data_IF_209815218025
#
_entry.id   IF_209815218025
#
_cell.length_a   1.000
_cell.length_b   1.000
_cell.length_c   1.000
_cell.angle_alpha   90.00
_cell.angle_beta   90.00
_cell.angle_gamma   90.00
#
_symmetry.space_group_name_H-M   'P 1'
#
loop_
_entity.id
_entity.type
_entity.pdbx_description
1 polymer ?
#
# COMPACT_ATOMS: atom_id res chain seq x y z
N UNK A 1 -11.33 5.13 -28.93
CA UNK A 1 -9.88 6.03 -28.93
C UNK A 1 -9.58 5.18 -27.36
N UNK A 2 -8.98 3.77 -27.53
CA UNK A 2 -8.35 3.33 -26.74
C UNK A 2 -6.84 4.02 -25.74
N UNK A 3 -6.72 4.75 -25.07
CA UNK A 3 -5.83 4.94 -24.31
C UNK A 3 -4.83 3.98 -23.37
N UNK A 4 -4.05 3.57 -24.43
CA UNK A 4 -2.94 2.66 -23.62
C UNK A 4 -1.93 4.02 -22.83
N UNK A 5 -2.65 4.05 -21.54
CA UNK A 5 -2.03 4.33 -20.21
C UNK A 5 -0.29 3.47 -20.14
N UNK A 6 0.42 3.16 -21.19
CA UNK A 6 1.55 3.12 -20.86
C UNK A 6 2.70 3.65 -20.08
N UNK A 7 2.05 4.00 -18.78
CA UNK A 7 2.78 4.94 -17.79
C UNK A 7 3.31 3.86 -16.68
N UNK A 8 3.79 3.35 -16.68
CA UNK A 8 4.68 2.57 -15.04
C UNK A 8 4.99 3.95 -14.58
N UNK A 9 4.90 3.99 -13.38
CA UNK A 9 5.03 4.88 -12.11
C UNK A 9 6.74 4.17 -11.87
N UNK A 10 7.54 4.85 -12.35
CA UNK A 10 8.93 4.37 -11.99
C UNK A 10 9.30 4.31 -10.42
N UNK A 11 9.90 3.19 -10.48
CA UNK A 11 10.76 3.29 -8.94
C UNK A 11 11.41 4.56 -8.84
N UNK A 12 11.28 5.17 -7.58
CA UNK A 12 11.94 6.40 -7.26
C UNK A 12 13.52 6.09 -7.03
N UNK A 13 14.60 6.86 -7.34
CA UNK A 13 15.98 6.75 -7.45
C UNK A 13 15.95 6.87 -6.09
N UNK A 14 17.20 5.79 -5.46
CA UNK A 14 17.54 6.16 -3.86
C UNK A 14 17.66 6.90 -3.39
N UNK A 15 17.95 8.29 -3.94
CA UNK A 15 18.26 9.60 -3.43
C UNK A 15 17.03 10.40 -3.62
N UNK A 16 15.86 10.01 -4.00
CA UNK A 16 14.83 10.79 -4.01
C UNK A 16 13.65 10.41 -2.62
N UNK A 17 13.65 11.79 -1.99
CA UNK A 17 13.12 11.76 -0.42
C UNK A 17 11.76 11.29 -0.49
N UNK A 18 11.24 10.09 0.66
CA UNK A 18 10.33 10.01 0.53
C UNK A 18 9.13 10.99 1.14
N UNK A 19 7.41 10.90 0.51
CA UNK A 19 6.74 11.94 1.01
C UNK A 19 6.46 11.47 1.90
N UNK A 20 6.50 10.69 2.48
CA UNK A 20 6.23 10.04 3.97
C UNK A 20 6.78 8.51 4.10
N UNK A 21 6.76 8.24 5.58
CA UNK A 21 7.49 7.06 6.37
C UNK A 21 6.49 7.20 7.37
N UNK A 22 5.66 5.71 7.49
CA UNK A 22 5.63 5.39 9.24
C UNK A 22 5.94 4.10 9.43
N UNK A 23 6.28 3.21 10.75
CA UNK A 23 6.46 2.73 11.34
C UNK A 23 5.70 1.75 12.07
N UNK A 24 5.17 0.46 12.39
CA UNK A 24 4.55 -0.08 13.15
C UNK A 24 4.81 -1.33 13.52
N UNK A 25 4.65 -1.86 15.12
CA UNK A 25 5.13 -3.70 15.14
C UNK A 25 4.00 -4.25 15.61
N UNK A 26 4.20 -5.43 15.11
CA UNK A 26 3.01 -6.47 15.10
C UNK A 26 3.29 -7.72 15.89
N UNK A 27 2.55 -8.27 16.84
CA UNK A 27 3.02 -9.40 17.67
C UNK A 27 2.42 -10.36 16.70
N UNK A 28 1.72 -10.20 15.74
CA UNK A 28 2.08 -11.49 13.99
C UNK A 28 3.34 -11.59 14.01
N UNK A 29 3.48 -12.86 13.35
CA UNK A 29 4.64 -13.27 12.08
C UNK A 29 4.75 -12.63 11.55
N UNK A 30 6.35 -12.25 11.11
CA UNK A 30 6.80 -11.57 9.73
C UNK A 30 5.96 -11.80 8.24
N UNK A 31 5.63 -13.14 8.15
CA UNK A 31 5.32 -13.75 7.13
C UNK A 31 3.56 -13.90 6.67
N UNK A 32 2.93 -13.72 7.86
CA UNK A 32 1.49 -13.44 7.92
C UNK A 32 1.51 -11.32 7.68
N UNK A 33 1.97 -10.60 8.50
CA UNK A 33 1.64 -9.43 8.07
C UNK A 33 2.22 -9.35 6.64
N UNK A 34 3.59 -10.12 6.42
CA UNK A 34 3.77 -9.68 4.66
C UNK A 34 2.46 -10.27 3.45
N UNK A 35 2.01 -11.34 3.63
CA UNK A 35 0.80 -11.98 3.15
C UNK A 35 -0.20 -11.52 2.94
N UNK A 36 -0.85 -10.53 4.58
CA UNK A 36 -1.84 -9.51 4.32
C UNK A 36 -1.91 -8.71 3.41
N UNK A 37 -0.12 -7.75 3.60
CA UNK A 37 -0.23 -6.52 2.85
C UNK A 37 0.00 -6.85 0.82
N UNK A 38 0.90 -7.99 0.74
CA UNK A 38 0.47 -8.75 -0.65
C UNK A 38 -0.83 -8.64 -1.27
N UNK A 39 -1.63 -9.05 -0.34
CA UNK A 39 -3.14 -9.21 -1.24
C UNK A 39 -4.13 -7.89 -0.64
N UNK A 40 -4.09 -7.26 -2.17
CA UNK A 40 -4.55 -5.43 -1.97
C UNK A 40 -6.30 -5.74 -2.27
N UNK A 41 -6.68 -7.45 -2.26
CA UNK A 41 -8.14 -7.43 -1.41
C UNK A 41 -8.54 -7.41 -0.50
N UNK A 42 -7.56 -7.11 0.61
CA UNK A 42 -7.67 -6.58 1.96
C UNK A 42 -7.37 -4.82 1.99
N UNK A 43 -7.21 -4.36 1.21
CA UNK A 43 -6.55 -3.11 1.03
C UNK A 43 -8.19 -2.62 2.47
N UNK A 44 -9.53 -2.60 1.53
CA UNK A 44 -10.60 -1.70 2.38
C UNK A 44 -11.06 -1.85 3.86
N UNK A 45 -9.84 -3.06 4.62
CA UNK A 45 -9.95 -3.59 6.05
C UNK A 45 -8.55 -2.87 6.59
N UNK A 46 -7.95 -1.77 5.92
CA UNK A 46 -6.85 -1.20 6.94
C UNK A 46 -6.70 0.38 6.15
N UNK A 47 -8.08 0.55 5.00
CA UNK A 47 -8.11 1.99 4.14
C UNK A 47 -9.24 2.12 4.20
N UNK A 48 -9.78 2.62 5.05
CA UNK A 48 -11.43 3.32 4.93
C UNK A 48 -11.79 4.30 3.51
N UNK A 49 -10.83 5.08 2.94
CA UNK A 49 -11.01 5.60 1.96
C UNK A 49 -10.96 5.07 0.58
N UNK A 50 -10.95 3.84 1.19
CA UNK A 50 -10.74 2.69 -0.26
C UNK A 50 -12.14 2.08 -0.59
N UNK A 51 -12.67 1.72 -1.70
CA UNK A 51 -13.44 0.88 -2.29
C UNK A 51 -13.75 0.05 -3.33
N UNK A 52 -14.32 -0.90 -3.66
CA UNK A 52 -14.33 -1.45 -4.67
C UNK A 52 -13.58 -2.25 -5.29
N UNK A 53 -12.61 -2.93 -4.17
CA UNK A 53 -11.05 -3.03 -4.88
C UNK A 53 -11.77 -4.56 -5.97
N UNK A 54 -10.81 -4.68 -7.27
CA UNK A 54 -10.63 -5.93 -8.00
C UNK A 54 -10.05 -5.78 -8.41
N UNK A 55 -9.52 -7.63 -8.33
CA UNK A 55 -8.55 -8.32 -9.14
C UNK A 55 -8.69 -7.78 -10.36
N UNK A 56 -7.68 -7.41 -11.50
CA UNK A 56 -7.94 -7.56 -13.01
C UNK A 56 -7.42 -8.79 -13.04
N UNK A 57 -8.48 -9.67 -14.11
CA UNK A 57 -8.38 -10.93 -14.49
C UNK A 57 -7.43 -11.21 -15.30
N UNK A 58 -6.79 -10.41 -15.85
CA UNK A 58 -5.92 -10.91 -17.45
C UNK A 58 -4.18 -10.46 -16.55
N UNK A 59 -4.10 -10.06 -15.70
CA UNK A 59 -3.15 -9.53 -15.09
C UNK A 59 -2.36 -11.14 -14.29
N UNK A 60 -1.91 -11.64 -14.62
CA UNK A 60 -1.25 -12.67 -14.35
C UNK A 60 -0.87 -12.97 -12.83
N UNK A 61 0.48 -11.90 -12.51
CA UNK A 61 0.93 -11.75 -11.30
C UNK A 61 0.84 -13.30 -10.33
N UNK A 62 0.98 -14.30 -10.77
CA UNK A 62 0.62 -15.32 -10.18
C UNK A 62 1.67 -16.11 -10.23
N UNK A 63 2.38 -16.32 -9.28
CA UNK A 63 3.18 -17.97 -9.99
C UNK A 63 2.34 -19.44 -10.05
N UNK A 64 3.11 -20.33 -10.59
CA UNK A 64 2.52 -21.49 -10.80
C UNK A 64 1.90 -22.18 -9.64
N UNK A 65 2.01 -21.83 -8.37
CA UNK A 65 1.02 -22.37 -7.01
C UNK A 65 0.08 -21.37 -6.68
N UNK A 66 -0.31 -19.86 -7.67
CA UNK A 66 -1.22 -19.56 -7.52
C UNK A 66 -1.08 -18.09 -6.75
N UNK A 67 0.34 -18.17 -6.14
CA UNK A 67 1.10 -16.78 -5.09
C UNK A 67 0.84 -15.97 -5.67
N UNK A 68 0.07 -14.66 -4.82
CA UNK A 68 0.57 -13.56 -5.96
C UNK A 68 2.22 -12.76 -6.15
N UNK A 69 2.18 -12.06 -6.87
CA UNK A 69 3.13 -11.47 -7.13
C UNK A 69 3.58 -10.75 -8.31
N UNK A 70 4.92 -10.03 -8.05
CA UNK A 70 4.98 -8.82 -9.17
C UNK A 70 4.10 -9.17 -10.49
N UNK A 71 3.52 -8.11 -11.23
CA UNK A 71 2.33 -7.84 -12.12
C UNK A 71 1.02 -8.08 -11.80
N UNK A 72 0.75 -8.57 -10.76
CA UNK A 72 -0.55 -8.48 -10.14
C UNK A 72 -1.39 -7.30 -10.18
N UNK A 73 -2.55 -6.90 -10.47
CA UNK A 73 -3.32 -5.55 -10.94
C UNK A 73 -4.82 -5.45 -10.18
N UNK A 74 -4.82 -4.09 -9.65
CA UNK A 74 -5.78 -3.98 -8.91
C UNK A 74 -6.74 -2.59 -9.45
N UNK A 75 -7.43 -2.62 -9.49
CA UNK A 75 -8.42 -1.45 -9.25
C UNK A 75 -9.03 -1.12 -8.10
N UNK A 76 -9.33 0.15 -7.66
CA UNK A 76 -10.70 0.23 -6.48
C UNK A 76 -10.90 1.93 -6.54
N UNK A 77 -11.75 2.28 -5.70
CA UNK A 77 -11.76 4.21 -5.65
C UNK A 77 -11.65 4.15 -4.56
N UNK A 78 -10.75 5.41 -4.42
CA UNK A 78 -10.47 6.04 -3.40
C UNK A 78 -11.21 7.15 -2.80
N UNK A 79 -11.67 7.67 -1.90
CA UNK A 79 -12.25 9.00 -1.63
C UNK A 79 -11.62 9.97 -1.92
N UNK A 80 -12.06 11.16 -2.78
CA UNK A 80 -12.03 11.91 -2.96
C UNK A 80 -12.25 13.12 -1.93
N UNK A 81 -11.64 13.66 -1.07
CA UNK A 81 -11.58 14.70 0.32
C UNK A 81 -11.68 15.95 -0.24
N UNK A 82 -11.56 16.33 -1.69
CA UNK A 82 -12.16 17.33 -2.30
C UNK A 82 -13.39 17.49 -2.49
N UNK A 83 -14.11 16.59 -2.70
CA UNK A 83 -15.35 16.28 -3.11
C UNK A 83 -15.78 14.78 -2.35
N UNK A 84 -16.68 15.23 -1.26
CA UNK A 84 -17.47 14.41 -0.60
C UNK A 84 -18.41 13.52 -1.24
N UNK A 85 -18.89 12.05 -0.72
CA UNK A 85 -19.22 11.31 -1.51
C UNK A 85 -18.66 10.78 -2.93
N UNK A 86 -17.54 11.60 -3.62
CA UNK A 86 -17.01 10.63 -4.94
C UNK A 86 -15.98 10.19 -4.76
N UNK A 87 -15.60 8.92 -5.16
CA UNK A 87 -14.06 8.26 -5.31
C UNK A 87 -13.46 8.66 -6.94
N UNK A 88 -12.23 8.62 -6.84
CA UNK A 88 -11.06 8.55 -8.18
C UNK A 88 -10.74 7.09 -8.11
N UNK A 89 -10.77 7.03 -9.37
CA UNK A 89 -10.46 5.36 -10.10
C UNK A 89 -8.88 5.41 -10.25
N UNK A 90 -8.40 4.24 -9.35
CA UNK A 90 -6.89 4.01 -8.91
C UNK A 90 -7.14 2.47 -9.72
N UNK A 91 -5.94 2.60 -10.17
CA UNK A 91 -5.17 1.58 -10.91
C UNK A 91 -4.11 1.52 -10.18
N UNK A 92 -3.79 0.11 -9.53
CA UNK A 92 -2.25 -0.59 -8.56
C UNK A 92 -1.90 -1.87 -9.04
N UNK A 93 -0.53 -2.01 -9.07
CA UNK A 93 0.20 -3.27 -9.18
C UNK A 93 1.20 -3.02 -8.79
N UNK A 94 1.27 -4.71 -8.67
CA UNK A 94 2.46 -5.24 -7.86
C UNK A 94 4.12 -5.14 -8.66
N UNK A 95 4.83 -4.32 -8.32
CA UNK A 95 6.41 -4.19 -9.24
C UNK A 95 7.67 -5.09 -8.91
N UNK A 96 7.14 -5.57 -7.16
CA UNK A 96 8.51 -6.19 -6.57
C UNK A 96 7.54 -6.89 -4.98
N UNK A 97 7.78 -8.23 -5.40
CA UNK A 97 7.24 -9.13 -4.10
C UNK A 97 8.55 -9.79 -3.21
N UNK A 98 9.24 -9.84 -2.51
CA UNK A 98 9.95 -10.68 -1.83
C UNK A 98 9.77 -10.83 -0.15
N UNK A 99 9.38 -12.58 -0.18
CA UNK A 99 8.84 -13.48 1.05
C UNK A 99 9.81 -13.10 2.08
N UNK A 100 9.37 -12.88 3.21
CA UNK A 100 8.58 -12.23 4.00
C UNK A 100 8.56 -10.98 4.21
N UNK A 101 9.71 -10.50 3.37
CA UNK A 101 10.72 -8.88 3.74
C UNK A 101 10.01 -7.85 2.70
N UNK A 102 9.76 -7.96 1.50
CA UNK A 102 9.12 -6.70 1.21
C UNK A 102 7.87 -6.70 0.25
N UNK A 103 6.93 -5.54 0.10
CA UNK A 103 6.46 -5.30 -1.03
C UNK A 103 6.32 -4.72 -1.59
N UNK A 104 6.51 -4.01 -3.27
CA UNK A 104 6.33 -2.58 -3.61
C UNK A 104 5.11 -2.81 -4.49
N UNK A 105 4.33 -1.71 -4.48
CA UNK A 105 3.24 -1.37 -5.21
C UNK A 105 3.74 0.57 -6.00
N UNK A 106 2.47 -0.05 -7.24
CA UNK A 106 2.85 1.49 -8.19
C UNK A 106 1.05 1.57 -8.10
N UNK A 107 0.80 3.37 -8.53
CA UNK A 107 -0.52 3.20 -8.43
C UNK A 107 -0.15 4.42 -9.17
N UNK A 108 -1.48 4.32 -9.94
CA UNK A 108 -1.73 5.93 -11.10
C UNK A 108 -3.55 5.98 -11.02
N UNK A 109 -3.84 7.26 -11.12
CA UNK A 109 -5.16 7.51 -11.83
C UNK A 109 -5.50 8.75 -10.57
N UNK A 110 -5.46 9.47 -9.82
CA UNK A 110 -5.22 10.71 -9.43
C UNK A 110 -3.94 11.97 -8.87
N UNK A 111 -2.94 11.00 -8.19
CA UNK A 111 -1.96 11.01 -8.21
C UNK A 111 -1.03 9.87 -8.46
N UNK A 112 0.13 9.73 -9.28
CA UNK A 112 0.70 8.94 -9.37
C UNK A 112 1.63 8.91 -8.04
N UNK A 113 1.53 7.23 -7.54
CA UNK A 113 2.31 6.82 -6.33
C UNK A 113 3.02 5.35 -6.29
N UNK A 114 4.55 5.75 -5.73
CA UNK A 114 5.06 4.41 -5.26
C UNK A 114 5.11 4.01 -3.84
N UNK A 115 5.13 3.13 -3.57
CA UNK A 115 5.42 2.36 -1.99
C UNK A 115 5.95 1.08 -1.84
N UNK A 116 6.50 1.77 -0.70
CA UNK A 116 7.71 0.17 -0.55
C UNK A 116 7.08 -0.44 1.07
N UNK A 117 6.43 -1.52 1.40
CA UNK A 117 6.28 -2.01 2.81
C UNK A 117 6.87 -3.01 3.18
N UNK A 118 8.39 -2.67 3.65
CA UNK A 118 9.60 -3.55 4.25
C UNK A 118 8.76 -4.39 5.58
N UNK A 119 9.26 -5.00 5.90
CA UNK A 119 8.38 -6.30 7.06
C UNK A 119 10.47 -6.74 7.34
N UNK A 120 10.45 -6.38 9.16
CA UNK A 120 11.53 -7.04 9.85
C UNK A 120 10.93 -7.93 10.57
N UNK A 121 11.86 -9.43 10.99
CA UNK A 121 11.36 -10.22 11.82
C UNK A 121 12.26 -9.26 13.19
N UNK A 122 11.35 -9.80 14.26
CA UNK A 122 12.02 -9.21 15.71
C UNK A 122 12.50 -10.36 16.59
N UNK A 123 13.41 -10.27 17.54
CA UNK A 123 13.85 -10.99 18.09
C UNK A 123 12.50 -11.22 19.21
N UNK A 124 12.27 -12.67 19.63
CA UNK A 124 11.16 -12.89 20.63
C UNK A 124 9.88 -13.35 19.77
N UNK A 125 9.82 -13.47 18.86
CA UNK A 125 8.34 -13.07 18.18
C UNK A 125 8.07 -11.42 17.15
N UNK A 126 7.16 -11.72 16.47
CA UNK A 126 6.53 -10.55 15.65
C UNK A 126 7.64 -9.65 14.75
N UNK A 127 6.86 -8.42 14.23
CA UNK A 127 7.25 -8.16 13.54
C UNK A 127 7.74 -6.28 13.44
N UNK A 128 8.39 -5.86 12.94
CA UNK A 128 8.46 -4.21 12.52
C UNK A 128 8.14 -4.13 11.16
N UNK A 129 7.31 -3.08 10.79
CA UNK A 129 6.85 -3.10 9.15
C UNK A 129 6.77 -1.22 9.02
N UNK A 130 7.41 -1.48 7.75
CA UNK A 130 7.97 -0.24 7.79
C UNK A 130 7.47 0.14 6.25
N UNK A 131 5.93 1.15 6.36
CA UNK A 131 5.59 1.59 5.19
C UNK A 131 6.29 2.58 4.72
N UNK A 132 6.91 3.19 3.48
CA UNK A 132 7.37 4.23 2.67
C UNK A 132 6.20 4.70 1.70
N UNK A 133 6.08 5.70 1.17
CA UNK A 133 5.40 6.08 -0.19
C UNK A 133 6.03 7.76 -0.32
N UNK A 134 5.97 7.47 -1.59
CA UNK A 134 6.23 8.54 -2.54
C UNK A 134 5.31 8.99 -3.10
N UNK A 135 5.06 10.27 -3.65
CA UNK A 135 3.60 10.63 -4.05
C UNK A 135 3.98 11.72 -5.00
N UNK A 136 3.64 11.17 -6.51
CA UNK A 136 4.22 12.49 -7.71
C UNK A 136 3.26 13.48 -7.56
N UNK A 137 3.91 14.84 -6.87
CA UNK A 137 3.17 16.13 -6.96
C UNK A 137 3.00 16.53 -7.94
N UNK A 138 2.33 17.85 -8.68
CA UNK A 138 2.19 18.88 -9.80
C UNK A 138 2.97 19.66 -9.78
N UNK A 139 4.18 20.14 -10.47
CA UNK A 139 4.98 21.00 -10.74
C UNK A 139 4.80 22.58 -10.19
N UNK A 140 5.06 23.18 -9.57
CA UNK A 140 4.68 24.83 -8.95
C UNK A 140 4.03 24.97 -8.04
N UNK A 141 3.26 24.02 -7.26
CA UNK A 141 2.60 23.88 -6.07
C UNK A 141 3.56 24.62 -5.21
N UNK A 142 2.97 25.62 -4.36
CA UNK A 142 3.67 25.99 -3.11
C UNK A 142 4.08 25.13 -2.12
N UNK A 143 4.95 25.53 -1.14
CA UNK A 143 5.56 24.69 -0.32
C UNK A 143 5.09 24.31 0.96
N UNK A 144 3.29 24.93 1.54
CA UNK A 144 2.74 24.88 2.10
C UNK A 144 1.94 23.58 1.66
N UNK A 145 1.35 24.06 0.18
CA UNK A 145 0.76 22.48 -0.47
C UNK A 145 1.66 21.46 -0.26
N UNK A 146 2.76 21.39 -0.68
CA UNK A 146 3.46 19.74 -0.56
C UNK A 146 3.22 19.87 0.79
N UNK A 147 3.47 20.60 1.76
CA UNK A 147 3.67 20.47 3.37
C UNK A 147 2.57 19.44 3.53
N UNK A 148 1.48 20.24 3.46
CA UNK A 148 0.02 19.57 3.33
C UNK A 148 -0.01 18.16 2.85
N UNK A 149 0.50 18.10 1.64
CA UNK A 149 0.36 16.73 0.92
C UNK A 149 1.06 15.57 1.94
N UNK A 150 2.11 15.95 2.29
CA UNK A 150 3.27 14.98 2.78
C UNK A 150 2.54 14.87 4.27
N UNK A 151 2.23 15.53 5.18
CA UNK A 151 1.22 15.80 6.21
C UNK A 151 -0.01 14.57 6.07
N UNK A 152 -0.58 14.80 5.28
CA UNK A 152 -1.93 13.83 5.26
C UNK A 152 -1.14 12.62 4.73
N UNK A 153 -0.47 12.59 3.62
CA UNK A 153 -0.14 11.12 3.15
C UNK A 153 0.33 10.02 4.64
N UNK A 154 1.36 11.05 5.74
CA UNK A 154 2.30 10.32 7.07
C UNK A 154 0.96 10.01 7.55
N UNK A 155 -0.53 10.79 7.78
CA UNK A 155 -1.85 10.29 8.73
C UNK A 155 -2.31 9.36 7.77
N UNK A 156 -2.38 8.62 6.53
CA UNK A 156 -2.91 7.76 5.76
C UNK A 156 -2.27 6.76 6.22
N UNK A 157 -1.14 6.37 5.94
CA UNK A 157 -0.10 5.77 6.40
C UNK A 157 0.06 5.15 7.75
N UNK A 158 0.12 5.77 8.22
CA UNK A 158 0.15 5.50 9.45
C UNK A 158 -0.78 5.22 10.03
N UNK A 159 -2.12 5.22 9.84
CA UNK A 159 -3.79 4.56 10.04
C UNK A 159 -3.63 3.28 9.14
N UNK A 160 -3.19 3.47 8.00
CA UNK A 160 -3.15 1.68 7.40
C UNK A 160 -2.71 0.91 9.14
N UNK A 161 -1.73 1.35 8.59
CA UNK A 161 -0.91 0.63 9.78
C UNK A 161 -1.10 -0.19 11.00
N UNK A 162 -1.80 1.17 11.71
CA UNK A 162 -2.85 0.89 13.17
C UNK A 162 -4.12 -0.02 12.46
N UNK A 163 -4.95 0.10 11.81
CA UNK A 163 -5.86 -0.73 11.03
C UNK A 163 -5.07 -2.29 11.11
N UNK A 164 -4.58 -2.31 10.04
CA UNK A 164 -3.25 -3.79 9.82
C UNK A 164 -2.89 -4.07 11.25
N UNK A 165 -2.75 -3.92 12.22
CA UNK A 165 -2.44 -3.86 13.46
C UNK A 165 -3.21 -4.06 14.35
N UNK A 166 -4.22 -3.94 14.30
CA UNK A 166 -5.48 -4.17 14.68
C UNK A 166 -6.22 -5.37 14.46
N UNK A 167 -6.24 -5.70 12.76
CA UNK A 167 -7.03 -7.16 12.37
C UNK A 167 -5.88 -7.71 12.85
N UNK A 168 -4.62 -8.08 12.60
CA UNK A 168 -3.78 -8.87 12.64
C UNK A 168 -3.31 -9.58 14.08
N UNK A 169 -3.24 -8.38 15.30
CA UNK A 169 -3.23 -8.82 16.62
C UNK A 169 -4.09 -8.96 17.66
N UNK A 170 -5.53 -8.44 16.77
CA UNK A 170 -6.47 -8.53 17.37
C UNK A 170 -7.39 -10.02 17.60
N UNK A 171 -6.72 -10.69 16.29
CA UNK A 171 -7.22 -12.00 16.31
C UNK A 171 -6.41 -13.68 16.36
N UNK A 172 -5.59 -12.74 17.38
CA UNK A 172 -4.73 -13.70 18.38
C UNK A 172 -5.57 -14.50 19.11
N UNK A 173 -6.10 -15.87 18.97
CA UNK A 173 -6.64 -16.43 20.03
C UNK A 173 -6.32 -16.21 21.48
N UNK A 174 -7.44 -15.83 21.94
CA UNK A 174 -7.24 -15.74 23.81
C UNK A 174 -6.82 -17.00 24.37
N UNK A 175 -5.37 -16.76 24.58
CA UNK A 175 -4.75 -18.11 24.94
C UNK A 175 -5.62 -17.89 26.53
N UNK A 176 -6.69 -19.30 26.47
CA UNK A 176 -7.09 -20.08 27.54
C UNK A 176 -6.41 -19.94 28.53
N UNK A 177 -7.37 -19.87 29.87
CA UNK A 177 -7.12 -19.92 31.04
C UNK A 177 -7.21 -21.72 31.23
#
# INVERSE_FOLDING_TARGET
>A
MTGTHTGAVPKPAPTTAPTAVATATFTAPADTVWAYRLDFANLPAYNPDVSGVRRVADGSGEDAAGVLGPGARYTFGLADPRRPGTTQPIELWIEEAVAPALVAAAMSGGSDAYEEFVVRPLDGGGCEAILTLWVTLPEGLSDEVVRAAAAGSLASITMELRLMQENLDGTAPAEGS
#
